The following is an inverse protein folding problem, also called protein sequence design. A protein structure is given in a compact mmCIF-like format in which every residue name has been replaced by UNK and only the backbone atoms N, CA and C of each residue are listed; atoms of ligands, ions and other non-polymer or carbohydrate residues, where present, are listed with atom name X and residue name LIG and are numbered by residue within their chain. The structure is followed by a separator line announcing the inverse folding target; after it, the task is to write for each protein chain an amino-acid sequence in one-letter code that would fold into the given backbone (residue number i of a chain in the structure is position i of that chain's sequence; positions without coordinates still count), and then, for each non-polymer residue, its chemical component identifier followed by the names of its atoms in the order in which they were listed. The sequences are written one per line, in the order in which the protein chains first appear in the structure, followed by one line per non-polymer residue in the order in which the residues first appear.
data_IF_971102931787
#
_entry.id   IF_971102931787
#
_cell.length_a   1.000
_cell.length_b   1.000
_cell.length_c   1.000
_cell.angle_alpha   90.00
_cell.angle_beta   90.00
_cell.angle_gamma   90.00
#
_symmetry.space_group_name_H-M   'P 1'
#
loop_
_entity.id
_entity.type
_entity.pdbx_description
1 polymer ?
#
# COMPACT_ATOMS: atom_id res chain seq x y z
N UNK A 1 8.29 -18.82 -3.28
CA UNK A 1 8.91 -17.74 -2.62
C UNK A 1 7.68 -16.58 -3.34
N UNK A 2 6.93 -15.95 -2.13
CA UNK A 2 5.89 -15.18 -2.16
C UNK A 2 4.93 -15.49 -1.17
N UNK A 3 5.50 -15.66 0.10
CA UNK A 3 4.70 -15.78 1.33
C UNK A 3 4.29 -14.16 1.41
N UNK A 4 2.91 -13.66 1.15
CA UNK A 4 2.48 -12.64 2.49
C UNK A 4 1.42 -13.62 3.43
N UNK A 5 1.43 -13.04 4.87
CA UNK A 5 0.92 -13.78 5.98
C UNK A 5 -0.64 -12.79 5.91
N UNK A 6 -0.52 -12.19 4.86
CA UNK A 6 -2.18 -11.07 4.92
C UNK A 6 -2.94 -11.03 3.21
N UNK A 7 -3.79 -11.12 3.19
CA UNK A 7 -4.54 -10.64 2.26
C UNK A 7 -3.69 -9.42 1.06
N UNK A 8 -3.32 -9.68 -0.34
CA UNK A 8 -2.74 -8.34 -1.08
C UNK A 8 -4.13 -7.83 -1.31
N UNK A 9 -3.87 -6.62 -1.92
CA UNK A 9 -4.69 -5.67 -2.36
C UNK A 9 -4.32 -4.80 -3.89
N UNK A 10 -5.41 -4.44 -4.61
CA UNK A 10 -4.39 -4.57 -6.24
C UNK A 10 -5.48 -3.05 -6.62
N UNK A 11 -4.91 -2.10 -7.60
CA UNK A 11 -5.43 -0.86 -7.85
C UNK A 11 -5.35 -0.82 -9.57
N UNK A 12 -6.17 -0.17 -9.98
CA UNK A 12 -5.59 -0.04 -11.58
C UNK A 12 -5.51 1.26 -11.90
N UNK A 13 -4.09 2.21 -12.79
CA UNK A 13 -4.67 3.02 -13.09
C UNK A 13 -5.26 3.89 -14.36
N UNK A 14 -5.40 4.96 -14.65
CA UNK A 14 -6.19 5.02 -15.72
C UNK A 14 -5.18 5.07 -16.88
N UNK A 15 -4.39 4.07 -16.54
CA UNK A 15 -3.28 3.61 -18.19
C UNK A 15 -4.02 2.37 -18.16
N UNK A 16 -4.22 1.39 -17.16
CA UNK A 16 -4.71 0.28 -17.46
C UNK A 16 -3.74 -0.68 -16.49
N UNK A 17 -2.67 0.00 -16.25
CA UNK A 17 -1.83 -0.73 -15.29
C UNK A 17 -1.98 -0.98 -13.49
N UNK A 18 -1.31 -2.32 -13.29
CA UNK A 18 -2.34 -2.87 -11.81
C UNK A 18 -1.18 -2.78 -10.88
N UNK A 19 -1.56 -2.06 -10.06
CA UNK A 19 -0.93 -2.58 -8.73
C UNK A 19 -0.86 -3.18 -7.70
N UNK A 20 -0.23 -3.81 -6.95
CA UNK A 20 -0.48 -4.88 -6.09
C UNK A 20 0.26 -4.61 -4.93
N UNK A 21 -0.01 -4.54 -3.98
CA UNK A 21 0.41 -4.06 -2.64
C UNK A 21 0.20 -5.64 -1.41
N UNK A 22 1.50 -5.84 -1.00
CA UNK A 22 1.30 -6.83 0.03
C UNK A 22 2.36 -6.53 0.98
N UNK A 23 1.48 -7.11 2.69
CA UNK A 23 2.76 -7.25 3.55
C UNK A 23 3.64 -7.87 3.71
N UNK A 24 5.17 -8.09 3.53
CA UNK A 24 6.12 -8.84 3.59
C UNK A 24 6.38 -9.52 5.08
N UNK A 25 6.80 -10.76 4.73
CA UNK A 25 7.08 -11.54 6.31
C UNK A 25 7.80 -10.53 7.02
N UNK A 26 8.20 -9.45 7.00
CA UNK A 26 9.25 -8.55 7.48
C UNK A 26 8.24 -7.19 8.27
N UNK A 27 7.44 -7.51 8.12
CA UNK A 27 5.78 -6.21 8.02
C UNK A 27 5.95 -4.96 7.42
N UNK A 28 7.07 -5.05 6.48
CA UNK A 28 7.16 -3.51 5.64
C UNK A 28 6.33 -4.20 4.11
N UNK A 29 5.82 -2.85 3.99
CA UNK A 29 4.85 -2.88 2.55
C UNK A 29 5.76 -2.63 1.10
N UNK A 30 4.80 -3.66 0.53
CA UNK A 30 5.33 -3.66 -0.77
C UNK A 30 4.91 -3.57 -2.24
N UNK A 31 4.97 -2.90 -2.61
CA UNK A 31 4.49 -2.36 -4.07
C UNK A 31 5.06 -3.30 -5.68
N UNK A 32 4.28 -3.81 -6.33
CA UNK A 32 4.76 -4.31 -7.29
C UNK A 32 3.71 -3.63 -8.63
N UNK A 33 4.28 -3.60 -9.81
CA UNK A 33 3.70 -2.93 -10.99
C UNK A 33 3.78 -3.90 -12.21
N UNK A 34 2.46 -4.40 -12.99
CA UNK A 34 2.01 -4.83 -14.10
C UNK A 34 2.21 -3.88 -14.91
N UNK A 35 2.73 -3.64 -15.83
CA UNK A 35 2.57 -2.98 -17.08
C UNK A 35 1.68 -3.34 -18.24
N UNK A 36 0.94 -4.38 -17.72
CA UNK A 36 -0.02 -4.95 -18.87
C UNK A 36 0.82 -6.05 -19.76
N UNK A 37 2.37 -6.31 -19.60
CA UNK A 37 2.96 -7.32 -20.18
C UNK A 37 3.74 -8.31 -19.60
N UNK A 38 4.55 -7.75 -18.35
CA UNK A 38 5.18 -8.17 -17.28
C UNK A 38 5.26 -7.20 -15.58
N UNK A 39 5.53 -7.84 -14.71
CA UNK A 39 5.67 -7.90 -13.65
C UNK A 39 6.87 -6.78 -13.27
N UNK A 40 6.88 -5.53 -13.02
CA UNK A 40 8.15 -4.76 -13.01
C UNK A 40 9.26 -4.77 -11.92
N UNK A 41 9.16 -5.97 -10.69
CA UNK A 41 9.60 -5.92 -9.18
C UNK A 41 9.00 -5.32 -8.43
N UNK A 42 9.19 -5.66 -7.17
CA UNK A 42 8.85 -5.57 -6.14
C UNK A 42 10.13 -4.40 -5.51
N UNK A 43 8.58 -2.93 -5.05
CA UNK A 43 9.13 -1.84 -4.49
C UNK A 43 8.66 -1.59 -3.14
N UNK A 44 9.90 -1.49 -1.89
CA UNK A 44 9.10 -1.34 -0.67
C UNK A 44 8.92 0.07 -0.52
N UNK A 45 7.73 0.32 0.20
CA UNK A 45 7.44 1.64 0.80
C UNK A 45 8.48 1.89 1.92
N UNK A 46 8.65 3.05 1.48
CA UNK A 46 10.09 3.60 2.29
C UNK A 46 9.48 4.02 3.95
N UNK A 47 9.59 3.19 5.07
CA UNK A 47 9.96 3.07 5.90
C UNK A 47 8.34 2.94 6.55
N UNK A 48 7.80 2.43 8.09
CA UNK A 48 6.11 2.20 8.36
C UNK A 48 6.55 0.72 8.49
N UNK A 49 5.45 0.09 9.14
CA UNK A 49 5.22 -1.13 9.29
C UNK A 49 3.46 -1.44 9.53
N UNK A 50 3.27 -2.79 8.89
CA UNK A 50 2.24 -3.51 9.69
C UNK A 50 1.77 -4.66 9.85
N UNK A 51 0.91 -5.12 10.71
CA UNK A 51 0.18 -6.36 11.22
C UNK A 51 -0.80 -6.96 10.41
N UNK A 52 -1.21 -6.38 9.50
CA UNK A 52 -2.10 -7.00 8.57
C UNK A 52 -2.48 -6.34 7.01
N UNK A 53 -3.25 -6.93 5.85
CA UNK A 53 -3.10 -5.90 4.76
C UNK A 53 -3.11 -4.85 4.58
N UNK A 54 -2.40 -4.24 3.27
CA UNK A 54 -2.58 -3.16 3.06
C UNK A 54 -3.94 -2.89 2.31
N UNK A 55 -4.45 -1.23 2.09
CA UNK A 55 -5.31 -1.09 0.68
C UNK A 55 -4.44 -0.01 0.07
N UNK A 56 -5.30 -0.21 -1.28
CA UNK A 56 -4.16 0.75 -2.12
C UNK A 56 -5.68 1.39 -3.11
N UNK A 57 -4.90 2.49 -3.69
CA UNK A 57 -5.87 3.33 -4.21
C UNK A 57 -5.62 4.43 -5.12
N UNK A 58 -6.29 4.69 -6.57
CA UNK A 58 -5.34 5.59 -7.37
C UNK A 58 -6.79 6.54 -6.98
N UNK A 59 -5.84 8.32 -6.82
CA UNK A 59 -6.88 9.61 -7.04
C UNK A 59 -7.13 10.02 -8.24
N UNK A 60 -7.53 10.89 -8.61
CA UNK A 60 -7.90 11.26 -9.69
C UNK A 60 -7.18 11.99 -10.89
N UNK A 61 -5.76 12.29 -9.70
CA UNK A 61 -4.25 12.77 -10.00
C UNK A 61 -3.53 11.87 -10.23
N UNK A 62 -3.78 10.96 -10.17
CA UNK A 62 -3.25 9.81 -10.42
C UNK A 62 -1.94 9.63 -9.57
N UNK A 63 -2.20 9.89 -8.27
CA UNK A 63 -1.31 9.46 -7.01
C UNK A 63 -1.46 8.05 -6.13
N UNK A 64 -0.73 7.00 -6.46
CA UNK A 64 -0.97 6.16 -5.53
C UNK A 64 -1.33 6.17 -4.02
N UNK A 65 -2.16 5.59 -3.08
CA UNK A 65 -2.49 6.27 -2.00
C UNK A 65 -2.25 4.99 -1.83
N UNK A 66 -1.92 4.41 -0.22
CA UNK A 66 -2.03 3.56 1.03
C UNK A 66 -1.94 3.42 2.35
N UNK A 67 -3.14 2.93 2.24
CA UNK A 67 -3.63 2.93 4.17
C UNK A 67 -3.38 1.96 4.54
N UNK A 68 -2.59 1.74 5.88
CA UNK A 68 -2.32 0.34 6.90
C UNK A 68 -2.86 0.41 7.88
N UNK A 69 -3.40 -0.44 8.91
CA UNK A 69 -3.28 -0.25 10.36
C UNK A 69 -1.85 -0.63 10.82
N UNK A 70 -1.38 0.12 12.43
CA UNK A 70 -0.24 -0.12 13.26
C UNK A 70 0.35 -1.28 13.19
N UNK A 71 1.44 -1.84 13.36
CA UNK A 71 2.45 -3.20 13.48
C UNK A 71 1.84 -3.13 15.42
N UNK A 72 1.53 -2.10 15.78
CA UNK A 72 1.85 -3.16 17.48
C UNK A 72 0.09 -3.25 17.99
N UNK A 73 -0.70 -3.32 17.03
CA UNK A 73 -2.28 -3.94 17.09
C UNK A 73 -2.79 -2.80 17.75
N UNK A 74 -2.68 -1.72 18.34
CA UNK A 74 -3.44 -0.42 18.76
C UNK A 74 -4.68 0.09 18.00
N UNK A 75 -4.42 -0.67 16.55
CA UNK A 75 -5.75 -0.10 15.75
C UNK A 75 -5.31 1.47 14.96
N UNK A 76 -4.21 1.97 15.16
CA UNK A 76 -4.16 3.14 14.86
C UNK A 76 -3.82 3.29 13.25
N UNK A 77 -4.38 3.86 12.49
CA UNK A 77 -4.79 3.78 11.07
C UNK A 77 -2.94 5.40 10.97
N UNK A 78 -2.69 4.98 9.61
CA UNK A 78 -1.54 5.57 8.96
C UNK A 78 -2.12 5.49 7.40
N UNK A 79 -2.19 6.03 7.11
CA UNK A 79 -1.57 7.01 5.22
C UNK A 79 -0.54 7.29 4.64
N UNK A 80 -0.18 6.96 3.23
CA UNK A 80 0.68 8.01 2.63
C UNK A 80 0.41 8.10 0.83
N UNK A 81 1.12 8.31 0.14
CA UNK A 81 0.88 8.08 -1.29
C UNK A 81 1.89 8.40 -1.78
N UNK A 82 2.05 7.45 -3.19
CA UNK A 82 3.35 8.29 -4.23
C UNK A 82 3.09 9.35 -5.19
N UNK A 83 3.59 10.27 -4.54
CA UNK A 83 2.97 12.10 -5.50
C UNK A 83 3.54 11.28 -7.08
N UNK A 84 2.28 11.51 -8.22
CA UNK A 84 3.01 11.18 -9.50
C UNK A 84 3.79 11.76 -9.93
N UNK A 85 4.00 13.31 -9.60
CA UNK A 85 4.64 13.95 -10.27
C UNK A 85 6.33 14.18 -9.80
N UNK A 86 6.52 13.68 -8.68
CA UNK A 86 7.86 13.48 -8.22
C UNK A 86 7.94 12.07 -8.37
N UNK A 87 7.06 11.01 -8.30
CA UNK A 87 7.55 9.55 -8.17
C UNK A 87 7.83 9.17 -6.96
N UNK A 88 8.25 10.33 -5.80
CA UNK A 88 8.62 9.98 -4.40
C UNK A 88 6.94 9.60 -3.56
N UNK A 89 7.35 8.72 -2.53
CA UNK A 89 6.20 8.75 -1.45
C UNK A 89 6.91 9.68 -0.42
N UNK A 90 5.25 10.04 -0.12
CA UNK A 90 5.00 10.77 1.19
C UNK A 90 5.30 10.43 2.40
N UNK A 91 5.81 10.80 3.90
CA UNK A 91 5.79 10.40 4.84
C UNK A 91 4.41 9.69 5.33
N UNK A 92 4.59 8.53 5.90
CA UNK A 92 3.09 8.14 7.13
C UNK A 92 2.87 8.94 7.89
N UNK A 93 1.21 9.37 7.61
CA UNK A 93 1.29 10.33 8.49
C UNK A 93 -0.41 9.29 9.37
N UNK A 94 -0.61 10.02 10.53
CA UNK A 94 -1.15 9.18 11.29
C UNK A 94 -2.93 9.81 11.39
N UNK A 95 -3.93 8.95 10.82
CA UNK A 95 -5.07 9.50 10.58
C UNK A 95 -5.53 9.52 12.28
N UNK A 96 -6.34 9.90 12.61
CA UNK A 96 -7.41 10.23 13.60
C UNK A 96 -8.52 9.40 13.40
N UNK A 97 -8.68 8.28 14.72
CA UNK A 97 -9.69 6.85 14.87
C UNK A 97 -8.43 6.00 14.79
N UNK A 98 -9.28 4.58 14.77
CA UNK A 98 -8.78 3.06 14.91
C UNK A 98 -9.75 2.08 14.49
N UNK A 99 -9.01 1.37 14.40
CA UNK A 99 -10.26 0.11 13.66
C UNK A 99 -9.28 -1.42 14.64
N UNK A 100 -9.84 -2.22 14.28
CA UNK A 100 -9.61 -3.77 14.62
C UNK A 100 -9.34 -4.65 13.99
N UNK A 101 -9.98 -3.97 12.69
CA UNK A 101 -10.12 -4.84 10.91
C UNK A 101 -8.33 -3.93 10.34
N UNK A 102 -8.62 -4.33 9.25
CA UNK A 102 -7.90 -4.13 8.27
C UNK A 102 -8.27 -3.01 7.30
N UNK A 103 -7.56 -1.83 6.83
CA UNK A 103 -8.62 -0.95 6.17
C UNK A 103 -8.32 -1.24 4.75
N UNK A 104 -9.48 -0.81 3.94
CA UNK A 104 -10.02 -1.23 2.47
C UNK A 104 -10.54 0.52 1.97
N UNK A 105 -10.20 -0.32 0.80
CA UNK A 105 -9.92 1.51 -0.12
C UNK A 105 -10.81 0.42 -1.25
N UNK A 106 -11.70 1.42 -1.62
CA UNK A 106 -12.68 1.28 -3.43
C UNK A 106 -12.90 2.28 -4.05
#
# INVERSE_FOLDING_TARGET
PGATPSAPDLAVDSSGNIYLAVRGMNNKIYINKYDGTNWLGWEQIPTGSTAQGPAIAFDLDGNLHVMVTSSSGDGSIYHCYRDVATGTWTPWSKLSGKTPSEPELT
#
